data_IF_291461900111
#
_entry.id   IF_291461900111
#
_cell.length_a   1.000
_cell.length_b   1.000
_cell.length_c   1.000
_cell.angle_alpha   90.00
_cell.angle_beta   90.00
_cell.angle_gamma   90.00
#
_symmetry.space_group_name_H-M   'P 1'
#
loop_
_entity.id
_entity.type
_entity.pdbx_description
1 polymer ?
#
# COMPACT_ATOMS: atom_id res chain seq x y z
N UNK A 1 14.64 -60.14 12.52
CA UNK A 1 14.09 -58.96 13.32
C UNK A 1 14.66 -57.71 12.41
N UNK A 2 14.58 -57.20 11.91
CA UNK A 2 14.58 -56.31 10.76
C UNK A 2 14.11 -54.85 10.96
N UNK A 3 15.13 -53.82 10.94
CA UNK A 3 15.35 -52.35 10.42
C UNK A 3 13.93 -51.75 10.63
N UNK A 4 13.78 -50.62 11.40
CA UNK A 4 13.71 -49.14 11.01
C UNK A 4 14.56 -47.85 11.17
N UNK A 5 14.43 -47.28 9.65
CA UNK A 5 15.85 -46.87 9.35
C UNK A 5 15.05 -44.97 10.14
N UNK A 6 16.31 -44.37 10.29
CA UNK A 6 16.32 -42.81 10.87
C UNK A 6 15.23 -42.18 9.90
N UNK A 7 14.54 -41.12 10.01
CA UNK A 7 13.79 -40.51 8.97
C UNK A 7 14.59 -38.78 9.15
N UNK A 8 15.56 -38.68 8.08
CA UNK A 8 16.62 -37.63 8.22
C UNK A 8 15.63 -36.56 8.00
N UNK A 9 15.55 -35.86 8.60
CA UNK A 9 14.76 -34.00 8.25
C UNK A 9 15.65 -33.27 6.88
N UNK A 10 14.85 -33.23 6.10
CA UNK A 10 14.98 -32.61 4.67
C UNK A 10 14.78 -30.71 4.74
N UNK A 11 16.05 -30.72 5.69
CA UNK A 11 16.38 -29.48 5.52
C UNK A 11 16.71 -28.83 4.11
N UNK A 12 15.99 -28.29 3.33
CA UNK A 12 16.38 -28.23 2.14
C UNK A 12 17.18 -26.60 2.13
N UNK A 13 18.44 -26.52 2.26
CA UNK A 13 18.85 -25.13 1.83
C UNK A 13 18.52 -24.31 1.14
N UNK A 14 17.59 -22.86 1.26
CA UNK A 14 17.27 -22.20 0.52
C UNK A 14 18.16 -21.20 -0.35
N UNK A 15 19.22 -21.30 -0.51
CA UNK A 15 20.30 -21.27 -0.90
C UNK A 15 19.90 -21.04 -2.73
N UNK A 16 19.21 -21.08 -3.18
CA UNK A 16 19.19 -21.38 -4.84
C UNK A 16 18.35 -20.69 -5.44
N UNK A 17 17.37 -19.32 -4.35
CA UNK A 17 16.48 -18.41 -4.66
C UNK A 17 17.31 -17.62 -5.67
N UNK A 18 18.25 -17.06 -5.95
CA UNK A 18 19.12 -15.82 -5.79
C UNK A 18 20.27 -15.79 -7.45
N UNK A 19 19.59 -16.88 -8.04
CA UNK A 19 21.10 -17.13 -8.72
C UNK A 19 20.63 -17.59 -10.27
N UNK A 20 19.60 -17.25 -10.95
CA UNK A 20 19.08 -17.77 -12.22
C UNK A 20 18.30 -16.14 -12.79
N UNK A 21 19.61 -15.36 -13.10
CA UNK A 21 18.86 -14.35 -14.34
C UNK A 21 19.46 -14.94 -15.30
N UNK A 22 18.15 -16.55 -15.76
CA UNK A 22 18.61 -17.04 -16.87
C UNK A 22 17.95 -16.14 -18.29
N UNK A 23 19.19 -15.82 -19.14
CA UNK A 23 19.26 -15.03 -20.25
C UNK A 23 18.35 -15.84 -21.03
N UNK A 24 17.21 -16.47 -21.09
CA UNK A 24 16.64 -17.74 -21.41
C UNK A 24 14.87 -17.60 -22.09
N UNK A 25 14.51 -16.70 -22.32
CA UNK A 25 13.02 -16.21 -23.29
C UNK A 25 12.03 -16.40 -22.04
N UNK A 26 10.74 -15.16 -21.85
CA UNK A 26 9.67 -15.20 -21.54
C UNK A 26 9.68 -13.48 -21.90
N UNK A 27 8.26 -13.68 -22.27
CA UNK A 27 7.69 -12.07 -23.23
C UNK A 27 7.35 -10.99 -21.76
N UNK A 28 8.22 -9.62 -21.84
CA UNK A 28 8.09 -8.92 -21.02
C UNK A 28 7.19 -8.46 -20.36
N UNK A 29 6.70 -8.92 -18.85
CA UNK A 29 5.96 -8.71 -17.93
C UNK A 29 5.97 -7.37 -17.54
N UNK A 30 5.63 -6.48 -18.48
CA UNK A 30 5.40 -4.95 -18.21
C UNK A 30 6.89 -4.53 -18.11
N UNK A 31 6.91 -3.39 -19.29
CA UNK A 31 7.84 -2.38 -18.87
C UNK A 31 8.19 -1.59 -17.56
N UNK A 32 9.49 -2.45 -16.42
CA UNK A 32 10.29 -1.92 -15.76
C UNK A 32 10.17 -0.65 -15.80
N UNK A 33 9.63 0.23 -14.64
CA UNK A 33 10.18 1.92 -14.71
C UNK A 33 11.15 1.72 -14.09
N UNK A 34 12.01 3.08 -14.47
CA UNK A 34 13.46 3.56 -14.09
C UNK A 34 13.54 3.53 -12.45
N UNK A 35 12.57 3.68 -11.90
CA UNK A 35 12.28 3.75 -10.88
C UNK A 35 11.81 2.63 -9.65
N UNK A 36 11.56 1.52 -10.62
CA UNK A 36 11.43 0.11 -9.71
C UNK A 36 12.61 -0.51 -10.23
N UNK A 37 13.61 -0.29 -11.31
CA UNK A 37 15.01 -0.75 -11.88
C UNK A 37 15.78 -0.43 -10.35
N UNK A 38 15.96 1.17 -10.29
CA UNK A 38 17.21 1.33 -9.22
C UNK A 38 16.49 0.73 -7.70
N UNK A 39 15.42 1.11 -7.07
CA UNK A 39 14.69 0.02 -5.81
C UNK A 39 15.79 -1.12 -6.27
N UNK A 40 15.26 -2.49 -7.06
CA UNK A 40 15.71 -3.18 -7.08
C UNK A 40 17.38 -3.59 -7.12
N UNK A 41 18.24 -2.55 -7.57
CA UNK A 41 19.63 -2.80 -7.93
C UNK A 41 19.88 -1.97 -6.60
N UNK A 42 18.99 -1.48 -5.82
CA UNK A 42 20.02 -1.07 -4.25
C UNK A 42 19.75 -1.93 -3.03
N UNK A 43 18.11 -2.95 -3.66
CA UNK A 43 18.38 -3.92 -2.83
C UNK A 43 19.56 -5.26 -3.03
N UNK A 44 19.48 -5.13 -4.31
CA UNK A 44 20.89 -6.24 -4.48
C UNK A 44 21.95 -6.12 -3.95
N UNK A 45 22.33 -4.64 -3.78
CA UNK A 45 23.57 -3.91 -3.33
C UNK A 45 23.49 -4.11 -1.93
N UNK A 46 22.62 -3.65 -1.26
CA UNK A 46 22.57 -4.29 0.47
C UNK A 46 22.49 -5.80 0.24
N UNK A 47 21.74 -6.53 -0.24
CA UNK A 47 21.90 -7.61 0.13
C UNK A 47 23.65 -8.62 -0.33
N UNK A 48 24.17 -8.17 -1.17
CA UNK A 48 25.94 -8.34 -1.66
C UNK A 48 26.72 -7.52 -0.30
N UNK A 49 26.16 -6.68 0.02
CA UNK A 49 27.11 -6.38 1.70
C UNK A 49 26.52 -6.58 2.74
N UNK A 50 25.54 -7.52 2.88
CA UNK A 50 25.35 -8.45 4.48
C UNK A 50 26.26 -9.20 4.55
N UNK A 51 26.43 -9.71 5.91
CA UNK A 51 26.56 -11.10 6.58
C UNK A 51 25.89 -12.04 5.62
N UNK A 52 26.50 -13.22 6.26
CA UNK A 52 25.58 -14.86 5.92
C UNK A 52 23.95 -14.67 6.90
N UNK A 53 24.47 -14.41 8.21
CA UNK A 53 23.63 -14.24 9.33
C UNK A 53 22.32 -13.17 9.35
N UNK A 54 23.04 -12.58 8.77
CA UNK A 54 22.06 -10.94 8.23
C UNK A 54 20.84 -11.26 6.99
N UNK A 55 21.57 -12.64 5.79
CA UNK A 55 20.99 -12.56 5.08
C UNK A 55 20.08 -13.99 5.18
N UNK A 56 20.07 -14.71 6.02
CA UNK A 56 19.76 -15.31 6.90
C UNK A 56 18.22 -15.04 7.91
N UNK A 57 18.63 -13.77 7.98
CA UNK A 57 17.29 -13.45 8.82
C UNK A 57 15.89 -12.91 7.95
N UNK A 58 16.63 -12.66 6.38
CA UNK A 58 15.46 -11.82 5.55
C UNK A 58 14.30 -13.25 4.98
N UNK A 59 13.19 -12.89 5.71
CA UNK A 59 11.83 -13.68 5.31
C UNK A 59 11.67 -14.73 6.13
N UNK A 60 12.59 -14.48 7.61
CA UNK A 60 12.85 -15.96 7.80
C UNK A 60 11.75 -16.38 8.83
N UNK A 61 10.73 -15.32 9.24
CA UNK A 61 9.73 -15.00 9.64
C UNK A 61 8.16 -14.76 8.83
N UNK A 62 8.46 -14.18 7.56
CA UNK A 62 7.24 -14.41 6.82
C UNK A 62 6.18 -15.63 7.09
N UNK A 63 6.18 -16.90 7.52
CA UNK A 63 5.33 -17.49 7.62
C UNK A 63 4.53 -17.80 8.97
N UNK A 64 4.90 -16.48 9.95
CA UNK A 64 4.73 -16.61 10.83
C UNK A 64 3.33 -15.24 10.83
N UNK A 65 3.39 -15.03 10.03
CA UNK A 65 2.24 -13.49 10.12
C UNK A 65 1.56 -14.09 8.62
N UNK A 66 -0.14 -13.97 9.01
CA UNK A 66 -1.05 -14.31 8.33
C UNK A 66 -1.84 -13.13 7.94
N UNK A 67 -1.48 -13.26 6.81
CA UNK A 67 -3.20 -11.88 5.82
C UNK A 67 -4.30 -12.75 6.46
N UNK A 68 -5.23 -12.41 6.78
CA UNK A 68 -6.60 -12.49 6.88
C UNK A 68 -7.57 -11.52 5.75
N UNK A 69 -7.99 -10.10 5.77
CA UNK A 69 -8.29 -9.36 5.00
C UNK A 69 -8.05 -8.06 4.81
N UNK A 70 -8.68 -7.27 3.47
CA UNK A 70 -8.41 -6.26 3.12
C UNK A 70 -8.99 -4.85 3.99
N UNK A 71 -8.81 -4.03 4.47
CA UNK A 71 -10.13 -2.62 5.57
C UNK A 71 -10.31 -1.65 4.35
N UNK A 72 -11.37 -1.57 3.97
CA UNK A 72 -12.11 -0.47 2.84
C UNK A 72 -12.71 0.90 3.31
N UNK A 73 -12.87 1.91 3.19
CA UNK A 73 -13.74 2.43 3.09
C UNK A 73 -14.75 2.48 1.77
N UNK A 74 -15.68 2.27 2.42
CA UNK A 74 -16.68 2.02 1.29
C UNK A 74 -17.21 3.95 0.77
N UNK A 75 -17.38 4.68 1.86
CA UNK A 75 -17.12 6.22 1.56
C UNK A 75 -16.26 6.88 0.51
N UNK A 76 -15.51 5.80 0.18
CA UNK A 76 -14.18 6.95 -0.68
C UNK A 76 -14.13 5.90 -1.47
N UNK A 77 -14.97 5.71 -3.02
CA UNK A 77 -14.66 5.01 -4.29
C UNK A 77 -13.65 4.71 -4.88
N UNK A 78 -12.66 4.05 -5.20
CA UNK A 78 -11.80 3.20 -6.10
C UNK A 78 -12.17 2.36 -7.21
N UNK A 79 -11.46 2.42 -8.08
CA UNK A 79 -11.65 0.98 -8.96
C UNK A 79 -10.67 0.25 -8.54
N UNK A 80 -11.26 -1.27 -9.41
CA UNK A 80 -10.38 -2.56 -9.96
C UNK A 80 -11.08 -3.02 -10.81
N UNK A 81 -10.21 -3.67 -11.38
CA UNK A 81 -10.19 -4.39 -12.93
C UNK A 81 -10.64 -5.64 -12.55
N UNK A 82 -11.53 -6.15 -13.34
CA UNK A 82 -12.23 -7.24 -13.16
C UNK A 82 -12.30 -7.92 -14.98
N UNK A 83 -11.53 -9.09 -15.19
CA UNK A 83 -11.20 -9.67 -16.65
C UNK A 83 -10.76 -8.02 -17.30
N UNK A 84 -12.15 -7.72 -18.15
CA UNK A 84 -11.29 -6.08 -19.42
C UNK A 84 -12.28 -5.23 -18.41
N UNK A 85 -13.25 -5.17 -18.00
CA UNK A 85 -14.18 -4.20 -17.14
C UNK A 85 -13.82 -3.90 -15.66
N UNK A 86 -13.62 -2.53 -15.49
CA UNK A 86 -13.31 -2.08 -14.60
C UNK A 86 -14.67 -1.79 -13.40
N UNK A 87 -14.35 -1.63 -12.01
CA UNK A 87 -15.50 -2.00 -11.13
C UNK A 87 -15.30 -1.38 -10.19
N UNK A 88 -16.36 -0.48 -9.53
CA UNK A 88 -16.10 0.11 -7.98
C UNK A 88 -16.40 -0.62 -6.89
N UNK A 89 -15.01 -0.30 -6.07
CA UNK A 89 -14.19 -0.99 -4.86
C UNK A 89 -14.23 -0.05 -3.99
N UNK A 90 -13.92 -0.17 -2.93
CA UNK A 90 -13.75 0.46 -1.65
C UNK A 90 -12.10 0.64 -1.66
N UNK A 91 -11.69 2.21 -0.94
CA UNK A 91 -10.67 2.73 -0.80
C UNK A 91 -9.71 1.92 0.11
N UNK A 92 -9.08 0.96 -0.40
CA UNK A 92 -8.28 0.33 0.85
C UNK A 92 -7.35 1.25 2.26
N UNK A 93 -7.23 1.05 3.14
CA UNK A 93 -6.89 1.92 4.49
C UNK A 93 -6.21 1.28 5.35
N UNK A 94 -6.27 -0.32 5.34
CA UNK A 94 -5.71 -1.16 6.28
C UNK A 94 -5.77 -2.68 6.48
N UNK A 95 -5.34 -3.30 6.84
CA UNK A 95 -5.07 -4.88 7.07
C UNK A 95 -5.77 -5.79 8.50
N UNK A 96 -6.12 -6.50 8.33
CA UNK A 96 -6.21 -7.26 9.39
C UNK A 96 -4.96 -8.39 9.21
N UNK A 97 -4.63 -8.76 10.44
CA UNK A 97 -3.39 -10.02 10.54
C UNK A 97 -3.65 -10.57 11.87
N UNK A 98 -2.96 -11.60 11.57
CA UNK A 98 -3.01 -12.60 12.63
C UNK A 98 -1.58 -13.07 12.95
N UNK A 99 -0.77 -13.17 14.28
CA UNK A 99 0.54 -13.57 13.96
C UNK A 99 0.72 -14.85 14.57
N UNK A 100 1.85 -15.93 14.54
CA UNK A 100 1.58 -17.28 15.50
C UNK A 100 2.63 -16.78 16.49
N UNK A 101 3.08 -15.49 16.92
CA UNK A 101 4.14 -15.16 17.86
C UNK A 101 3.91 -13.82 19.01
N UNK A 102 4.20 -13.99 19.93
CA UNK A 102 4.04 -12.22 20.31
C UNK A 102 4.87 -11.40 19.32
N UNK A 103 4.51 -9.97 19.10
CA UNK A 103 5.23 -9.42 18.24
C UNK A 103 4.96 -7.95 18.84
N UNK A 104 5.91 -7.22 18.89
CA UNK A 104 5.93 -5.63 18.37
C UNK A 104 5.44 -5.06 17.08
N UNK A 105 4.24 -4.00 17.31
CA UNK A 105 3.62 -3.83 15.38
C UNK A 105 3.86 -2.19 15.76
N UNK A 106 3.86 -1.31 14.62
CA UNK A 106 4.21 0.14 14.69
C UNK A 106 2.41 0.56 14.87
N UNK A 107 2.62 1.26 15.60
CA UNK A 107 2.02 2.60 15.64
C UNK A 107 2.24 3.94 15.48
N UNK A 108 1.23 4.50 14.33
CA UNK A 108 1.05 5.62 13.48
C UNK A 108 -0.14 6.31 13.59
N UNK A 109 0.58 7.88 13.68
CA UNK A 109 -1.19 8.49 13.14
C UNK A 109 -1.85 8.57 12.49
N UNK A 110 -2.92 7.80 12.11
CA UNK A 110 -3.92 7.26 10.68
C UNK A 110 -3.90 8.30 10.15
N UNK A 111 -4.16 9.90 10.55
CA UNK A 111 -3.72 10.56 9.29
C UNK A 111 -2.80 10.91 8.63
N UNK A 112 -1.39 10.21 9.21
CA UNK A 112 -0.18 10.53 7.92
C UNK A 112 -0.07 9.68 7.23
N UNK A 113 0.12 10.25 6.44
CA UNK A 113 0.24 9.97 4.84
C UNK A 113 1.23 9.87 3.34
N UNK A 114 1.11 10.10 2.63
CA UNK A 114 2.24 10.32 1.36
C UNK A 114 2.85 11.80 1.16
N UNK A 115 1.41 12.70 1.91
CA UNK A 115 1.88 13.93 1.82
C UNK A 115 2.38 14.40 2.43
N UNK A 116 2.10 14.32 3.99
CA UNK A 116 2.47 14.39 5.24
C UNK A 116 3.73 13.59 5.52
N UNK A 117 4.29 12.63 5.48
CA UNK A 117 5.25 11.87 5.45
C UNK A 117 5.29 11.25 6.91
N UNK A 118 5.92 10.75 7.24
CA UNK A 118 6.52 9.88 8.63
C UNK A 118 7.83 10.20 8.53
N UNK A 119 8.33 10.84 10.10
CA UNK A 119 9.65 10.73 10.69
C UNK A 119 9.30 8.95 11.41
N UNK A 120 10.38 7.83 11.06
CA UNK A 120 10.38 7.17 11.85
C UNK A 120 10.98 6.96 13.17
N UNK A 121 11.81 8.20 13.71
CA UNK A 121 12.08 8.42 14.99
C UNK A 121 11.19 9.01 16.12
N UNK A 122 10.08 9.98 15.41
CA UNK A 122 9.13 10.51 16.33
C UNK A 122 7.47 9.98 15.93
N UNK A 123 7.01 9.83 14.51
CA UNK A 123 6.09 9.06 14.07
C UNK A 123 5.54 8.05 14.10
N UNK A 124 6.78 7.36 14.68
CA UNK A 124 6.65 5.66 14.70
C UNK A 124 6.25 5.22 16.79
N UNK A 125 5.45 4.40 17.06
CA UNK A 125 5.61 4.07 18.34
C UNK A 125 5.46 2.98 18.14
N UNK A 126 5.22 1.84 19.36
CA UNK A 126 4.80 0.22 19.20
C UNK A 126 3.93 -0.25 20.56
N UNK A 127 3.30 -0.96 19.68
CA UNK A 127 2.37 -1.81 20.69
C UNK A 127 2.56 -3.18 20.84
N UNK A 128 2.79 -4.48 22.06
CA UNK A 128 2.22 -5.75 21.55
C UNK A 128 1.35 -5.82 21.24
N UNK A 129 1.45 -6.94 20.65
CA UNK A 129 -0.03 -8.01 20.08
C UNK A 129 0.15 -9.92 20.56
N UNK A 130 -0.30 -10.48 21.06
CA UNK A 130 -0.08 -11.28 21.72
C UNK A 130 -0.76 -12.57 20.24
N UNK A 131 0.60 -13.72 20.44
CA UNK A 131 0.10 -14.74 19.66
C UNK A 131 -1.48 -15.36 19.24
N UNK A 132 -2.01 -15.23 18.14
CA UNK A 132 -3.57 -15.91 17.62
C UNK A 132 -4.62 -14.43 17.56
N UNK A 133 -4.20 -13.32 18.09
CA UNK A 133 -4.82 -11.88 17.97
C UNK A 133 -5.03 -11.63 16.66
N UNK A 134 -6.36 -11.23 16.19
CA UNK A 134 -6.56 -10.72 15.17
C UNK A 134 -6.28 -9.10 15.51
N UNK A 135 -5.34 -8.57 14.69
CA UNK A 135 -4.92 -7.01 15.08
C UNK A 135 -4.91 -6.15 13.41
N UNK A 136 -5.27 -5.06 13.55
CA UNK A 136 -5.52 -4.44 12.73
C UNK A 136 -4.43 -3.18 12.78
N UNK A 137 -3.69 -2.97 10.94
CA UNK A 137 -3.00 -2.03 10.72
C UNK A 137 -3.67 -0.97 10.00
N UNK A 138 -2.87 0.39 9.81
CA UNK A 138 -3.17 0.89 8.54
C UNK A 138 -1.79 0.39 7.54
N UNK A 139 -2.55 0.93 6.17
CA UNK A 139 -1.51 0.77 5.53
C UNK A 139 -0.05 0.49 5.42
N UNK A 140 0.14 2.36 5.79
CA UNK A 140 1.75 2.39 6.45
C UNK A 140 2.01 1.71 7.70
N UNK A 141 1.20 1.06 8.63
CA UNK A 141 1.86 0.60 9.56
C UNK A 141 2.22 -1.18 9.13
N UNK A 142 1.02 -1.75 7.95
CA UNK A 142 1.87 -2.96 7.73
C UNK A 142 2.91 -2.34 7.15
N UNK A 143 3.36 -1.40 6.05
CA UNK A 143 4.74 -1.44 5.06
C UNK A 143 5.92 -1.04 6.27
N UNK A 144 5.79 -0.61 7.32
CA UNK A 144 6.84 -0.24 8.20
C UNK A 144 6.87 -1.61 9.19
N UNK A 145 5.94 -2.24 9.16
CA UNK A 145 6.08 -3.99 10.04
C UNK A 145 6.54 -4.56 8.93
N UNK A 146 6.53 -5.00 7.60
CA UNK A 146 6.73 -5.95 6.46
C UNK A 146 8.02 -5.78 6.03
N UNK A 147 8.61 -4.39 5.62
CA UNK A 147 9.92 -4.01 5.31
C UNK A 147 11.40 -4.39 6.44
N UNK A 148 10.88 -5.12 7.68
CA UNK A 148 11.73 -5.34 8.72
C UNK A 148 12.23 -7.04 7.93
N UNK A 149 13.86 -7.16 8.16
CA UNK A 149 14.20 -8.33 7.70
C UNK A 149 13.65 -9.51 7.51
N UNK A 150 12.98 -10.17 9.04
CA UNK A 150 12.13 -10.91 9.21
C UNK A 150 11.49 -11.27 8.55
N UNK A 151 10.75 -10.37 8.01
CA UNK A 151 9.21 -10.27 7.36
C UNK A 151 10.09 -10.53 5.38
N UNK A 152 10.76 -9.60 4.73
CA UNK A 152 11.50 -9.54 3.75
C UNK A 152 10.11 -8.84 2.56
N UNK A 153 9.30 -8.06 3.31
CA UNK A 153 8.25 -8.19 2.63
C UNK A 153 7.00 -8.99 2.32
N UNK A 154 6.93 -10.03 3.01
CA UNK A 154 6.13 -10.73 2.97
C UNK A 154 5.42 -11.49 3.66
N UNK A 155 3.91 -12.14 3.89
CA UNK A 155 3.59 -12.94 4.62
C UNK A 155 2.33 -13.82 4.16
N UNK A 156 1.80 -14.82 5.48
CA UNK A 156 1.52 -15.69 4.64
C UNK A 156 -0.25 -15.17 3.89
N UNK A 157 -0.24 -16.26 2.90
CA UNK A 157 -2.07 -15.90 2.62
C UNK A 157 -3.05 -17.27 3.57
N UNK A 158 -3.81 -17.09 3.17
CA UNK A 158 -4.98 -17.88 3.93
C UNK A 158 -4.43 -19.50 3.57
N UNK A 159 -3.72 -20.07 2.85
CA UNK A 159 -3.62 -21.32 2.72
C UNK A 159 -2.06 -21.47 3.51
N UNK A 160 -1.58 -20.65 3.86
CA UNK A 160 -0.01 -20.72 4.61
C UNK A 160 0.81 -20.64 3.68
N UNK A 161 0.80 -20.06 2.89
CA UNK A 161 1.78 -20.04 1.37
C UNK A 161 2.64 -18.75 2.18
N UNK A 162 4.15 -18.83 2.46
CA UNK A 162 4.81 -17.64 3.47
C UNK A 162 4.97 -16.91 2.66
N UNK A 163 4.99 -16.88 1.32
CA UNK A 163 4.92 -15.91 0.18
C UNK A 163 3.93 -15.42 -0.47
N UNK A 164 2.68 -15.56 0.13
CA UNK A 164 1.64 -15.54 -0.35
C UNK A 164 0.67 -14.38 -0.71
N UNK A 165 1.34 -13.47 0.09
CA UNK A 165 0.98 -11.76 0.01
C UNK A 165 2.16 -10.91 0.14
N UNK A 166 2.43 -10.17 -0.37
CA UNK A 166 3.33 -8.95 -0.12
C UNK A 166 3.01 -7.67 -0.41
N UNK A 167 3.86 -7.20 0.29
CA UNK A 167 4.14 -5.58 -0.04
C UNK A 167 4.14 -5.32 -1.72
N UNK A 168 3.66 -4.08 -2.44
CA UNK A 168 3.97 -3.38 -3.59
C UNK A 168 4.18 -2.00 -3.28
N UNK A 169 4.73 -1.19 -3.85
CA UNK A 169 4.90 0.26 -4.04
C UNK A 169 4.23 1.12 -5.03
N UNK A 170 3.67 1.69 -4.76
CA UNK A 170 3.76 3.00 -5.99
C UNK A 170 4.78 4.13 -5.77
N UNK A 171 5.59 4.13 -6.13
CA UNK A 171 6.93 4.82 -6.28
C UNK A 171 6.93 6.35 -6.99
N UNK A 172 6.46 6.34 -8.35
CA UNK A 172 6.69 7.37 -9.36
C UNK A 172 6.51 8.56 -8.27
N UNK A 173 5.60 9.41 -7.86
CA UNK A 173 5.60 10.29 -7.15
C UNK A 173 6.07 10.29 -6.21
N UNK A 174 6.77 9.37 -5.21
CA UNK A 174 7.85 9.69 -4.21
C UNK A 174 9.25 10.00 -5.10
N UNK A 175 9.83 9.16 -6.06
CA UNK A 175 10.84 9.57 -6.82
C UNK A 175 11.26 10.88 -7.88
N UNK A 176 9.58 11.57 -7.72
CA UNK A 176 9.64 12.93 -8.56
C UNK A 176 9.48 14.10 -7.62
N UNK A 177 9.59 13.67 -6.30
CA UNK A 177 9.58 14.08 -4.97
C UNK A 177 8.21 14.51 -4.70
N UNK A 178 7.22 14.55 -5.40
CA UNK A 178 5.36 14.79 -5.62
C UNK A 178 5.13 14.31 -3.93
N UNK A 179 5.31 13.75 -3.77
CA UNK A 179 5.07 12.72 -2.54
C UNK A 179 6.32 12.42 -1.23
N UNK A 180 6.05 12.92 0.03
CA UNK A 180 7.00 12.23 0.76
C UNK A 180 7.40 10.64 1.09
N UNK A 181 6.28 9.82 1.05
CA UNK A 181 6.69 8.19 0.62
C UNK A 181 5.92 8.06 -0.38
N UNK A 182 6.20 6.69 -0.59
CA UNK A 182 5.61 5.81 -1.75
C UNK A 182 4.14 5.71 -1.09
N UNK A 183 3.42 5.08 -1.96
CA UNK A 183 1.80 4.62 -1.71
C UNK A 183 1.59 3.29 -1.39
N UNK A 184 1.92 2.35 -0.33
CA UNK A 184 2.11 1.29 0.24
C UNK A 184 0.24 0.29 -0.62
N UNK A 185 0.84 -0.82 -1.38
CA UNK A 185 -0.29 -1.58 -1.88
C UNK A 185 0.17 -3.18 -1.49
N UNK A 186 -0.92 -4.05 -1.38
CA UNK A 186 -0.92 -5.49 -0.80
C UNK A 186 -1.65 -6.30 -2.21
N UNK A 187 -0.36 -7.07 -2.21
CA UNK A 187 -1.08 -7.82 -3.51
C UNK A 187 -0.69 -9.77 -3.21
N UNK A 188 -1.46 -10.29 -3.31
CA UNK A 188 -1.63 -11.96 -3.35
C UNK A 188 -0.36 -11.80 -4.73
N UNK A 189 0.88 -13.38 -3.97
CA UNK A 189 1.18 -13.60 -5.43
C UNK A 189 0.76 -14.18 -6.40
N UNK A 190 0.93 -13.83 -7.86
CA UNK A 190 0.44 -14.46 -8.56
C UNK A 190 0.69 -15.94 -9.33
N UNK A 191 1.74 -16.13 -8.37
CA UNK A 191 2.22 -17.95 -8.71
C UNK A 191 1.01 -18.42 -7.98
N UNK A 192 0.01 -18.15 -7.56
CA UNK A 192 -0.47 -19.28 -6.43
C UNK A 192 -2.04 -18.53 -7.21
N UNK A 193 -2.18 -17.80 -8.31
CA UNK A 193 -3.42 -18.26 -9.25
C UNK A 193 -4.30 -17.22 -8.59
N UNK A 194 -4.15 -16.75 -7.51
CA UNK A 194 -5.65 -15.80 -6.49
C UNK A 194 -5.78 -14.80 -7.01
N UNK A 195 -7.36 -14.32 -6.76
CA UNK A 195 -8.13 -13.37 -7.27
C UNK A 195 -7.47 -11.76 -6.66
N UNK A 196 -7.98 -10.92 -7.27
CA UNK A 196 -7.49 -9.97 -6.19
C UNK A 196 -8.05 -9.62 -4.98
N UNK A 197 -6.93 -9.14 -4.47
CA UNK A 197 -7.00 -8.58 -2.80
C UNK A 197 -7.79 -8.11 -2.59
N UNK A 198 -8.52 -6.99 -3.39
CA UNK A 198 -9.67 -6.04 -3.23
C UNK A 198 -11.23 -6.93 -3.31
N UNK A 199 -11.00 -8.25 -3.66
CA UNK A 199 -12.12 -8.79 -4.02
C UNK A 199 -12.66 -10.01 -2.33
N UNK A 200 -11.93 -9.89 -1.05
CA UNK A 200 -12.44 -10.24 0.07
C UNK A 200 -12.20 -8.74 1.06
N UNK A 201 -12.01 -7.58 0.38
CA UNK A 201 -11.83 -6.26 0.80
C UNK A 201 -13.32 -6.43 2.41
N UNK A 202 -13.27 -5.97 3.84
CA UNK A 202 -14.19 -5.68 4.15
C UNK A 202 -14.54 -3.89 4.69
N UNK A 203 -15.48 -3.61 4.20
CA UNK A 203 -16.38 -2.13 4.57
C UNK A 203 -15.78 -2.32 6.10
N UNK A 204 -14.85 -0.62 6.52
CA UNK A 204 -14.87 -0.41 7.96
C UNK A 204 -16.08 0.84 8.16
N UNK A 205 -16.31 1.42 7.32
CA UNK A 205 -17.86 2.32 7.44
C UNK A 205 -19.05 1.84 6.99
N UNK A 206 -20.19 2.22 7.79
CA UNK A 206 -21.98 2.23 7.20
C UNK A 206 -22.21 3.73 7.35
N UNK A 207 -22.92 3.76 5.89
CA UNK A 207 -23.61 4.77 5.55
C UNK A 207 -25.27 4.65 6.43
N UNK A 208 -25.55 5.47 7.28
CA UNK A 208 -26.69 5.40 8.51
C UNK A 208 -27.43 6.75 7.84
N UNK A 209 -29.19 6.05 8.39
CA UNK A 209 -30.22 6.59 7.32
C UNK A 209 -30.25 7.93 7.68
N UNK A 210 -29.82 9.06 8.45
CA UNK A 210 -29.28 10.52 8.40
C UNK A 210 -28.33 10.88 8.04
N UNK A 211 -27.89 10.27 6.81
CA UNK A 211 -26.98 10.53 5.62
C UNK A 211 -25.54 10.53 5.84
N UNK A 212 -25.30 10.17 7.21
CA UNK A 212 -23.89 11.01 7.31
C UNK A 212 -23.05 9.26 7.38
N UNK A 213 -22.00 8.97 7.47
CA UNK A 213 -21.09 7.71 7.22
C UNK A 213 -20.12 7.79 8.55
N UNK A 214 -20.44 6.43 8.89
CA UNK A 214 -19.38 6.62 10.46
C UNK A 214 -19.01 4.88 10.47
N UNK A 215 -17.56 5.37 10.86
CA UNK A 215 -16.99 4.08 10.86
C UNK A 215 -17.34 3.13 11.97
N UNK A 216 -17.25 1.89 11.74
CA UNK A 216 -18.33 0.68 12.49
C UNK A 216 -17.44 0.66 13.95
N UNK A 217 -18.06 0.47 15.23
CA UNK A 217 -17.32 0.39 16.85
C UNK A 217 -16.30 -0.16 16.84
N UNK A 218 -16.00 -1.64 16.15
CA UNK A 218 -14.63 -2.40 16.36
C UNK A 218 -13.47 -1.16 15.47
N UNK A 219 -14.12 -0.54 14.76
CA UNK A 219 -12.93 -0.08 14.31
C UNK A 219 -12.59 1.41 14.64
N UNK A 220 -13.43 1.96 15.14
CA UNK A 220 -13.61 3.40 15.37
C UNK A 220 -12.42 3.54 16.27
N UNK A 221 -11.50 3.17 17.33
CA UNK A 221 -10.42 3.87 17.82
C UNK A 221 -9.35 4.07 17.16
N UNK A 222 -9.17 2.79 15.70
CA UNK A 222 -7.94 2.99 15.20
C UNK A 222 -8.48 3.96 13.58
N UNK A 223 -9.50 3.80 13.28
CA UNK A 223 -9.77 4.46 12.19
C UNK A 223 -10.50 5.55 11.93
N UNK A 224 -11.24 5.89 13.63
CA UNK A 224 -12.32 7.09 13.68
C UNK A 224 -12.00 8.04 12.72
N UNK A 225 -10.82 8.95 12.96
CA UNK A 225 -10.23 9.96 12.41
C UNK A 225 -10.53 9.69 10.74
N UNK A 226 -10.45 9.04 10.04
CA UNK A 226 -10.15 9.33 8.65
C UNK A 226 -11.39 9.89 8.04
N UNK A 227 -13.11 9.62 9.35
CA UNK A 227 -14.00 10.00 8.11
C UNK A 227 -14.46 11.71 8.74
N UNK A 228 -14.06 12.29 10.30
CA UNK A 228 -13.81 13.65 10.99
C UNK A 228 -13.40 14.22 9.69
N UNK A 229 -12.35 13.74 9.00
CA UNK A 229 -11.82 15.35 8.03
C UNK A 229 -12.45 14.94 6.35
N UNK A 230 -13.60 14.43 6.70
CA UNK A 230 -14.24 15.10 5.49
C UNK A 230 -15.59 16.39 5.50
N UNK A 231 -14.89 16.98 6.18
CA UNK A 231 -15.14 18.91 5.73
C UNK A 231 -14.53 18.54 4.12
N UNK A 232 -14.64 19.13 3.81
CA UNK A 232 -14.38 18.76 2.54
C UNK A 232 -13.58 20.39 2.24
N UNK A 233 -12.40 20.02 2.46
CA UNK A 233 -11.25 20.62 1.67
C UNK A 233 -11.65 20.06 -0.19
N UNK A 234 -12.50 20.60 -0.46
CA UNK A 234 -12.50 21.27 -2.24
C UNK A 234 -11.41 21.16 -1.73
N UNK A 235 -10.60 20.81 -2.56
CA UNK A 235 -9.64 21.49 -3.30
C UNK A 235 -10.23 22.44 -4.66
N UNK A 236 -10.18 23.42 -4.16
CA UNK A 236 -11.05 24.41 -5.14
C UNK A 236 -9.30 23.95 -6.36
N UNK A 237 -9.55 23.44 -7.58
CA UNK A 237 -9.16 22.60 -8.21
C UNK A 237 -8.62 24.09 -8.96
N UNK A 238 -7.69 24.71 -8.77
CA UNK A 238 -7.38 26.06 -9.19
C UNK A 238 -8.32 26.38 -10.94
N UNK A 239 -9.18 27.64 -10.38
CA UNK A 239 -9.92 27.66 -11.47
C UNK A 239 -9.77 27.22 -12.74
N UNK A 240 -10.59 26.09 -13.69
CA UNK A 240 -10.65 26.28 -14.85
C UNK A 240 -10.51 27.21 -15.45
N UNK A 241 -9.09 26.88 -16.43
CA UNK A 241 -8.60 28.31 -17.24
C UNK A 241 -9.75 28.48 -17.95
N UNK A 242 -10.01 29.81 -18.04
CA UNK A 242 -11.58 29.74 -18.91
C UNK A 242 -11.56 28.79 -20.80
N UNK A 243 -12.77 28.32 -20.68
CA UNK A 243 -12.11 28.02 -22.23
C UNK A 243 -11.36 28.78 -23.34
N UNK A 244 -10.43 28.00 -24.17
CA UNK A 244 -9.30 28.88 -24.90
C UNK A 244 -10.31 30.13 -26.17
N UNK A 245 -11.28 29.57 -26.25
CA UNK A 245 -11.60 30.55 -27.18
C UNK A 245 -12.26 32.19 -26.22
N UNK A 246 -12.46 31.92 -24.89
CA UNK A 246 -12.91 32.91 -23.52
C UNK A 246 -11.62 33.88 -23.73
N UNK A 247 -10.27 33.09 -23.40
CA UNK A 247 -9.01 33.89 -23.55
C UNK A 247 -8.55 34.53 -24.59
N UNK A 248 -8.99 33.70 -25.94
CA UNK A 248 -8.29 34.58 -26.86
C UNK A 248 -9.45 36.00 -27.22
N UNK A 249 -10.95 35.67 -26.91
CA UNK A 249 -11.93 37.23 -26.69
C UNK A 249 -11.36 38.06 -25.98
N UNK A 250 -10.87 37.48 -24.53
CA UNK A 250 -10.31 38.28 -23.27
C UNK A 250 -8.91 39.42 -24.79
N UNK A 251 -7.79 38.64 -25.03
CA UNK A 251 -6.50 39.18 -25.73
C UNK A 251 -7.05 40.08 -26.90
N UNK A 252 -8.02 39.81 -27.33
CA UNK A 252 -8.47 40.41 -28.35
C UNK A 252 -9.21 41.75 -28.50
N UNK A 253 -10.04 41.83 -27.02
CA UNK A 253 -10.95 42.85 -26.38
C UNK A 253 -9.98 43.69 -25.95
N UNK A 254 -8.71 43.45 -25.69
CA UNK A 254 -7.20 44.20 -25.17
C UNK A 254 -6.65 45.13 -26.57
N UNK A 255 -6.51 44.22 -26.99
CA UNK A 255 -5.48 44.47 -28.71
C UNK A 255 -6.18 45.90 -29.65
N UNK A 256 -7.63 44.97 -29.33
CA UNK A 256 -8.76 46.62 -29.79
C UNK A 256 -9.18 47.52 -29.15
N UNK A 257 -8.40 47.81 -28.27
CA UNK A 257 -8.60 48.88 -26.85
C UNK A 257 -10.27 49.22 -26.41
N UNK A 258 -10.88 47.70 -26.59
CA UNK A 258 -12.19 47.80 -26.48
C UNK A 258 -12.47 47.96 -24.51
N UNK A 259 -11.80 49.37 -24.05
CA UNK A 259 -12.77 49.05 -22.67
C UNK A 259 -13.59 49.44 -22.22
N UNK A 260 -15.12 49.62 -22.07
CA UNK A 260 -15.77 49.83 -21.88
C UNK A 260 -15.57 50.85 -20.60
N UNK A 261 -15.98 52.05 -20.87
CA UNK A 261 -15.75 52.96 -19.91
C UNK A 261 -16.65 52.82 -18.29
N UNK A 262 -16.03 53.04 -17.51
CA UNK A 262 -16.46 52.85 -15.79
C UNK A 262 -17.71 53.99 -16.20
N UNK A 263 -18.91 53.62 -15.54
CA UNK A 263 -19.76 54.68 -15.04
C UNK A 263 -18.82 55.45 -13.67
N UNK A 264 -19.15 56.58 -14.43
CA UNK A 264 -18.44 57.47 -12.84
C UNK A 264 -20.01 57.97 -12.51
N UNK A 265 -20.05 57.59 -10.86
CA UNK A 265 -21.42 58.05 -10.09
C UNK A 265 -21.29 59.44 -10.27
N UNK A 266 -22.29 60.32 -10.45
CA UNK A 266 -22.46 61.55 -10.43
C UNK A 266 -23.63 61.11 -8.86
#
# INVERSE_FOLDING_TARGET
MSLLKNSSNNFRSNTTMYNSVDKGSKKPVGKKTKANEALLNKGLEIINQMSEEERALISSKSHTLHFQYLLGLSSKKSSRKVGDEIKDSSTPVGVALISDEDIMVPVIDVLKNKDTGIDPEKDITYREVKAGELFYLTLYEFMFLIIRDEYGGFCCDEYGNSDGVHLSVKSPAFYRGDAKLPTPTINYNKKYGRRSIKAGMVDIDVYMPDGSWVIKPQYADKFGALLKNTEKYRKISGGKLPPAPTLVALALKEKLNLNVAKKEEE
#
